data_IF_517617243253
#
_entry.id   IF_517617243253
#
_cell.length_a   1.000
_cell.length_b   1.000
_cell.length_c   1.000
_cell.angle_alpha   90.00
_cell.angle_beta   90.00
_cell.angle_gamma   90.00
#
_symmetry.space_group_name_H-M   'P 1'
#
loop_
_entity.id
_entity.type
_entity.pdbx_description
1 polymer ?
#
# COMPACT_ATOMS: atom_id res chain seq x y z
N UNK A 1 -2.06 -11.04 15.75
CA UNK A 1 -2.34 -10.05 15.54
C UNK A 1 -2.75 -9.19 13.74
N UNK A 2 -3.37 -8.81 14.14
CA UNK A 2 -4.62 -7.93 12.75
C UNK A 2 -4.71 -6.56 12.96
N UNK A 3 -5.24 -6.13 13.68
CA UNK A 3 -5.40 -4.52 13.89
C UNK A 3 -4.33 -3.72 14.25
N UNK A 4 -3.26 -4.06 15.02
CA UNK A 4 -2.24 -3.06 15.23
C UNK A 4 -1.31 -2.33 13.79
N UNK A 5 -1.48 -2.68 12.93
CA UNK A 5 -0.79 -2.64 11.53
C UNK A 5 -1.18 -1.35 10.67
N UNK A 6 -2.45 -1.58 10.86
CA UNK A 6 -3.69 -0.59 10.30
C UNK A 6 -3.10 0.49 10.96
N UNK A 7 -3.85 0.96 12.23
CA UNK A 7 -3.65 1.92 13.08
C UNK A 7 -2.33 2.98 12.56
N UNK A 8 -0.84 2.34 12.95
CA UNK A 8 0.17 3.43 12.81
C UNK A 8 0.37 3.55 11.51
N UNK A 9 0.05 2.82 10.75
CA UNK A 9 0.29 3.25 8.95
C UNK A 9 -0.95 4.03 8.77
N UNK A 10 -1.99 4.23 9.40
CA UNK A 10 -3.02 5.35 9.02
C UNK A 10 -2.49 6.40 9.67
N UNK A 11 -1.88 6.62 10.30
CA UNK A 11 -1.29 7.51 11.70
C UNK A 11 -0.47 8.32 10.60
N UNK A 12 0.77 7.81 10.29
CA UNK A 12 1.68 8.01 9.69
C UNK A 12 1.12 8.82 8.31
N UNK A 13 0.07 8.46 7.38
CA UNK A 13 0.25 8.52 6.20
C UNK A 13 -1.12 9.94 6.54
N UNK A 14 -1.80 9.98 7.23
CA UNK A 14 -3.16 10.96 8.21
C UNK A 14 -2.26 12.44 7.94
N UNK A 15 -0.98 12.21 8.28
CA UNK A 15 -0.56 13.14 9.73
C UNK A 15 0.48 14.14 8.09
N UNK A 16 0.91 13.01 6.74
CA UNK A 16 1.38 13.98 5.76
C UNK A 16 0.47 14.23 4.43
N UNK A 17 -1.02 13.56 4.51
CA UNK A 17 -1.58 13.40 3.50
C UNK A 17 -2.83 13.41 3.93
N UNK A 18 -3.88 14.40 4.53
CA UNK A 18 -5.20 14.39 5.10
C UNK A 18 -6.12 13.69 4.18
N UNK A 19 -5.87 13.93 3.00
CA UNK A 19 -6.61 12.97 2.16
C UNK A 19 -7.12 10.99 2.30
N UNK A 20 -6.02 11.07 2.68
CA UNK A 20 -6.31 9.59 3.32
C UNK A 20 -7.18 9.49 4.09
N UNK A 21 -8.34 8.32 3.07
CA UNK A 21 -9.74 8.18 4.34
C UNK A 21 -9.20 7.21 5.33
N UNK A 22 -8.60 6.00 4.56
CA UNK A 22 -9.04 4.60 5.36
C UNK A 22 -7.30 3.88 4.73
N UNK A 23 -7.11 2.74 5.67
CA UNK A 23 -6.55 2.27 5.47
C UNK A 23 -6.24 0.36 5.79
N UNK A 24 -6.59 -0.49 5.21
CA UNK A 24 -6.36 -2.00 5.48
C UNK A 24 -5.24 -2.28 5.00
N UNK A 25 -4.01 -2.77 6.29
CA UNK A 25 -3.38 -3.39 6.33
C UNK A 25 -3.37 -4.77 6.97
N UNK A 26 -4.35 -5.54 6.90
CA UNK A 26 -4.82 -6.82 7.74
C UNK A 26 -4.02 -8.34 7.24
N UNK A 27 -4.09 -7.98 5.54
CA UNK A 27 -3.44 -9.05 4.95
C UNK A 27 -2.44 -9.50 5.22
N UNK A 28 -1.86 -11.12 5.49
CA UNK A 28 -0.72 -11.39 5.22
C UNK A 28 0.22 -10.65 6.37
N UNK A 29 -0.36 -10.54 7.39
CA UNK A 29 1.00 -9.46 8.25
C UNK A 29 1.11 -8.11 8.23
N UNK A 30 0.28 -8.03 6.97
CA UNK A 30 1.12 -6.09 6.30
C UNK A 30 1.43 -6.48 5.13
N UNK A 31 2.20 -7.22 4.36
CA UNK A 31 2.61 -7.61 3.43
C UNK A 31 1.51 -7.04 2.34
N UNK A 32 0.00 -6.71 2.44
CA UNK A 32 -0.46 -5.79 1.24
C UNK A 32 -1.16 -5.12 1.89
N UNK A 33 -0.81 -3.49 2.10
CA UNK A 33 -2.20 -2.52 2.46
C UNK A 33 -3.34 -2.23 1.14
N UNK A 34 -4.47 -1.93 1.60
CA UNK A 34 -5.55 -1.15 0.50
C UNK A 34 -5.69 0.28 1.29
N UNK A 35 -5.30 1.20 0.44
CA UNK A 35 -5.64 2.66 0.95
C UNK A 35 -6.68 3.15 -0.04
N UNK A 36 -7.41 3.95 0.95
CA UNK A 36 -8.49 4.50 0.00
C UNK A 36 -7.86 6.03 0.24
N UNK A 37 -7.87 7.01 -0.79
CA UNK A 37 -7.97 8.63 -0.73
C UNK A 37 -8.60 9.33 -1.91
N UNK A 38 -8.22 10.97 -1.28
CA UNK A 38 -9.56 11.42 -2.10
C UNK A 38 -8.56 11.92 -3.31
N UNK A 39 -8.89 11.87 -4.73
CA UNK A 39 -8.21 12.86 -5.17
C UNK A 39 -7.97 14.32 -5.39
N UNK A 40 -6.82 14.58 -5.17
CA UNK A 40 -6.28 15.99 -5.47
C UNK A 40 -5.53 16.55 -7.03
N UNK A 41 -4.65 15.66 -7.56
CA UNK A 41 -3.91 15.64 -8.99
C UNK A 41 -3.36 14.42 -8.96
N UNK A 42 -3.34 14.57 -10.42
CA UNK A 42 -2.80 13.67 -11.45
C UNK A 42 -1.52 12.79 -10.87
N UNK A 43 -1.43 11.68 -10.24
CA UNK A 43 0.26 10.76 -9.51
C UNK A 43 -0.15 11.09 -8.31
N UNK A 44 -1.29 11.80 -7.79
CA UNK A 44 -1.36 11.78 -5.83
C UNK A 44 -1.50 10.34 -5.16
N UNK A 45 -2.28 9.17 -5.92
CA UNK A 45 -2.27 8.00 -5.52
C UNK A 45 -0.54 7.06 -5.68
N UNK A 46 -0.04 7.54 -6.16
CA UNK A 46 1.18 7.05 -6.37
C UNK A 46 2.37 7.50 -5.36
N UNK A 47 2.11 8.99 -5.38
CA UNK A 47 2.72 9.47 -3.72
C UNK A 47 2.24 9.00 -3.24
N UNK A 48 0.92 8.87 -2.43
CA UNK A 48 0.91 8.24 -1.45
C UNK A 48 0.97 6.36 -1.06
N UNK A 49 0.87 5.80 -2.44
CA UNK A 49 1.07 4.47 -2.37
C UNK A 49 2.48 4.61 -1.91
N UNK A 50 3.35 5.21 -2.83
CA UNK A 50 5.08 5.40 -1.98
C UNK A 50 5.28 5.98 -0.75
N UNK A 51 5.05 6.73 -0.78
CA UNK A 51 4.79 6.94 0.89
C UNK A 51 4.56 5.97 2.00
N UNK A 52 3.45 5.21 1.96
CA UNK A 52 3.26 4.26 2.74
C UNK A 52 4.00 2.85 2.45
N UNK A 53 5.29 2.52 1.62
CA UNK A 53 6.53 1.73 1.70
C UNK A 53 7.35 2.09 1.96
N UNK A 54 7.47 3.58 2.26
CA UNK A 54 8.76 4.02 3.02
C UNK A 54 8.30 4.89 4.17
N UNK A 55 6.82 5.18 4.84
CA UNK A 55 7.06 4.89 6.19
C UNK A 55 7.66 3.65 7.14
N UNK A 56 8.20 4.58 8.48
CA UNK A 56 8.79 3.80 9.53
C UNK A 56 8.23 2.35 9.67
N UNK A 57 6.73 2.64 9.64
CA UNK A 57 5.95 1.38 9.77
C UNK A 57 5.69 0.05 8.33
N UNK A 58 5.91 1.29 7.70
CA UNK A 58 5.89 0.53 6.35
C UNK A 58 6.47 -0.19 5.43
N UNK A 59 7.84 -0.04 6.02
CA UNK A 59 9.32 -0.01 5.16
C UNK A 59 9.53 -1.68 5.20
N UNK A 60 9.14 -2.07 6.55
CA UNK A 60 9.62 -2.93 7.46
C UNK A 60 8.64 -4.66 6.77
N UNK A 61 7.57 -4.26 6.13
CA UNK A 61 6.57 -5.38 5.54
C UNK A 61 5.63 -4.88 4.09
N UNK A 62 5.18 -3.63 3.99
CA UNK A 62 4.43 -3.48 3.06
C UNK A 62 5.06 -3.80 1.43
N UNK A 63 4.89 -4.43 0.86
CA UNK A 63 5.00 -5.30 -0.74
C UNK A 63 4.25 -4.96 -1.80
N UNK A 64 3.00 -4.52 -1.31
CA UNK A 64 2.00 -4.27 -2.68
C UNK A 64 1.42 -3.33 -1.50
N UNK A 65 0.73 -2.43 -2.40
CA UNK A 65 -0.43 -1.19 -2.06
C UNK A 65 -1.44 -1.27 -3.48
N UNK A 66 -2.33 -1.23 -2.69
CA UNK A 66 -3.55 -1.51 -3.78
C UNK A 66 -4.26 0.20 -3.07
N UNK A 67 -4.04 1.43 -4.46
CA UNK A 67 -4.78 2.55 -3.77
C UNK A 67 -6.44 2.33 -4.57
N UNK A 68 -7.03 2.74 -3.98
CA UNK A 68 -8.78 3.31 -4.24
C UNK A 68 -8.89 4.40 -3.50
N UNK A 69 -9.99 4.56 -4.78
CA UNK A 69 -10.97 6.05 -4.54
C UNK A 69 -11.84 5.78 -3.10
N UNK A 70 -12.32 7.34 -2.60
CA UNK A 70 -12.79 7.71 -1.57
C UNK A 70 -13.95 6.69 -1.11
N UNK A 71 -14.51 6.32 -2.55
CA UNK A 71 -16.08 5.82 -2.61
C UNK A 71 -16.10 4.14 -2.35
N UNK A 72 -14.91 3.73 -2.08
CA UNK A 72 -14.22 2.40 -1.91
C UNK A 72 -14.33 2.10 -0.67
N UNK A 73 -14.94 1.49 0.38
CA UNK A 73 -14.17 0.49 1.48
C UNK A 73 -13.16 -0.50 1.63
N UNK A 74 -11.81 -0.01 1.92
CA UNK A 74 -10.63 -0.94 2.00
C UNK A 74 -11.03 -2.00 2.75
N UNK A 75 -11.90 -1.81 3.47
CA UNK A 75 -12.25 -3.15 4.54
C UNK A 75 -13.10 -4.22 3.77
N UNK A 76 -13.94 -3.63 2.62
CA UNK A 76 -14.47 -4.38 1.35
C UNK A 76 -14.09 -4.79 0.22
N UNK A 77 -13.69 -6.40 0.56
CA UNK A 77 -12.45 -6.83 -0.32
C UNK A 77 -13.08 -7.15 -1.81
N UNK A 78 -15.11 -7.17 -1.92
CA UNK A 78 -15.51 -7.23 -3.34
C UNK A 78 -15.67 -6.14 -3.95
N UNK A 79 -15.63 -4.61 -3.23
CA UNK A 79 -15.21 -3.59 -3.85
C UNK A 79 -14.04 -3.19 -4.35
N UNK A 80 -13.14 -3.46 -3.27
CA UNK A 80 -11.44 -2.97 -4.06
C UNK A 80 -11.26 -3.68 -4.87
N UNK A 81 -11.93 -5.38 -5.54
CA UNK A 81 -11.83 -6.48 -6.55
C UNK A 81 -12.61 -5.86 -7.53
N UNK A 82 -13.40 -4.89 -7.44
CA UNK A 82 -14.18 -4.48 -8.36
C UNK A 82 -13.77 -3.13 -9.02
N UNK A 83 -12.80 -2.34 -8.08
CA UNK A 83 -12.18 -1.43 -8.21
C UNK A 83 -11.06 -1.75 -9.55
N UNK A 84 -10.00 -2.74 -8.73
CA UNK A 84 -9.00 -3.24 -9.08
C UNK A 84 -9.27 -3.67 -10.45
N UNK A 85 -10.68 -4.22 -10.79
CA UNK A 85 -10.78 -4.71 -12.80
C UNK A 85 -11.55 -3.82 -13.42
N UNK A 86 -12.06 -2.84 -13.02
CA UNK A 86 -12.83 -1.84 -13.51
C UNK A 86 -12.13 -0.21 -13.54
N UNK A 87 -11.69 -0.18 -12.93
CA UNK A 87 -10.95 1.01 -13.09
C UNK A 87 -9.20 1.33 -13.17
N UNK A 88 -8.36 0.07 -13.24
CA UNK A 88 -7.31 -0.32 -13.55
C UNK A 88 -6.84 -0.14 -14.71
N UNK A 89 -6.17 0.86 -15.63
CA UNK A 89 -5.18 0.34 -16.65
C UNK A 89 -3.91 -0.14 -16.78
N UNK A 90 -3.43 -1.19 -16.29
CA UNK A 90 -1.94 -1.83 -16.45
C UNK A 90 -0.65 -1.07 -17.07
N UNK A 91 -1.11 -0.19 -17.99
CA UNK A 91 0.06 0.06 -18.75
C UNK A 91 0.97 1.26 -17.82
N UNK A 92 -0.53 1.78 -17.21
CA UNK A 92 -0.02 2.99 -16.90
C UNK A 92 -0.53 2.84 -15.40
N UNK A 93 -0.88 2.46 -14.27
CA UNK A 93 -1.29 2.00 -13.10
C UNK A 93 -0.99 1.59 -12.24
N UNK A 94 -0.29 0.40 -12.64
CA UNK A 94 1.15 -0.77 -12.17
C UNK A 94 2.23 -0.15 -12.06
N UNK A 95 2.66 0.40 -10.84
CA UNK A 95 4.27 0.42 -10.50
C UNK A 95 5.11 -0.46 -9.63
N UNK A 96 6.11 -0.68 -10.57
CA UNK A 96 6.74 -1.84 -9.95
C UNK A 96 8.33 -1.10 -9.19
N UNK A 97 8.23 -1.35 -8.18
CA UNK A 97 9.35 -0.56 -7.21
C UNK A 97 11.03 -2.09 -7.07
N UNK A 98 11.13 -2.01 -8.21
CA UNK A 98 12.36 -3.05 -7.79
C UNK A 98 13.55 -2.40 -6.62
N UNK A 99 13.96 -3.30 -6.35
CA UNK A 99 14.86 -3.61 -5.18
C UNK A 99 14.58 -2.74 -3.89
N UNK A 100 13.59 -2.82 -3.64
CA UNK A 100 13.45 -2.19 -2.12
C UNK A 100 13.09 -2.95 -1.13
N UNK A 101 13.14 -2.75 0.20
CA UNK A 101 13.15 -3.30 1.50
C UNK A 101 12.70 -4.79 1.38
N UNK A 102 12.69 -6.02 1.52
CA UNK A 102 11.89 -6.53 1.62
C UNK A 102 12.19 -7.53 3.53
N UNK A 103 10.71 -8.07 3.81
CA UNK A 103 10.49 -8.65 4.66
C UNK A 103 11.66 -10.53 4.57
N UNK A 104 12.53 -10.39 5.09
CA UNK A 104 13.23 -11.23 5.37
C UNK A 104 12.06 -12.83 5.36
N UNK A 105 10.91 -13.17 5.46
CA UNK A 105 10.14 -14.10 5.93
C UNK A 105 9.10 -14.03 4.73
N UNK A 106 9.51 -13.14 3.84
CA UNK A 106 8.08 -12.83 2.68
C UNK A 106 8.44 -13.92 2.24
N UNK A 107 7.60 -15.21 1.65
CA UNK A 107 7.89 -16.42 0.72
C UNK A 107 7.83 -16.50 -0.33
N UNK A 108 7.56 -14.78 -1.28
CA UNK A 108 7.86 -14.45 -2.35
C UNK A 108 8.60 -13.57 -2.81
N UNK A 109 9.70 -13.54 -1.76
CA UNK A 109 11.24 -12.46 -1.49
C UNK A 109 12.08 -13.56 -2.67
N UNK A 110 12.67 -13.18 -3.65
CA UNK A 110 13.74 -13.60 -4.08
C UNK A 110 14.96 -13.01 -3.41
N UNK A 111 15.83 -13.96 -3.16
CA UNK A 111 17.18 -14.19 -1.85
C UNK A 111 18.30 -12.80 -2.67
N UNK A 112 17.69 -11.90 -3.00
CA UNK A 112 18.66 -10.82 -3.58
C UNK A 112 18.97 -9.61 -2.62
N UNK A 113 18.66 -9.97 -1.63
CA UNK A 113 19.15 -8.77 -0.10
C UNK A 113 20.12 -9.28 0.13
N UNK A 114 21.30 -9.78 -0.38
CA UNK A 114 22.71 -9.67 -0.16
C UNK A 114 22.90 -8.37 0.00
N UNK A 115 23.26 -7.44 0.98
CA UNK A 115 23.81 -6.63 1.61
C UNK A 115 25.56 -6.72 0.64
N UNK A 116 25.65 -5.87 -0.56
CA UNK A 116 26.45 -5.71 -0.86
C UNK A 116 26.75 -3.96 -1.35
N UNK A 117 26.85 -2.79 -0.75
CA UNK A 117 27.73 -1.76 -0.47
C UNK A 117 27.61 -1.14 0.87
#
# INVERSE_FOLDING_TARGET
>A
MGPATCVPLYQQLKAEFPEVQAVNAMYTHGLLAIISTKKRYGGFARAVGLRAMTTPHGLGYVKMVIMVDEDVDPFNLPQVMWALSSKVNPAGDLVQLPNMSVLELDPGSSRQASPTS
#
